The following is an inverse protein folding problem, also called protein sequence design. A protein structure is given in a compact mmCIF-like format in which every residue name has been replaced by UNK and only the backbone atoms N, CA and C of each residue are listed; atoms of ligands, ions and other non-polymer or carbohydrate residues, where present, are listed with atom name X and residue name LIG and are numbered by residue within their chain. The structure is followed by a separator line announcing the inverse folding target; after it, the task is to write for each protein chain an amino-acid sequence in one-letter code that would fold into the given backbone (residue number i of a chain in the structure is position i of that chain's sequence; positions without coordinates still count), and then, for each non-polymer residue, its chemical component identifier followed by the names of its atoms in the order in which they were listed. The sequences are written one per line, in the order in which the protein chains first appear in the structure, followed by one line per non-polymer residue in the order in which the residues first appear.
data_IF_763326853407
#
_entry.id   IF_763326853407
#
_cell.length_a   1.000
_cell.length_b   1.000
_cell.length_c   1.000
_cell.angle_alpha   90.00
_cell.angle_beta   90.00
_cell.angle_gamma   90.00
#
_symmetry.space_group_name_H-M   'P 1'
#
loop_
_entity.id
_entity.type
_entity.pdbx_description
1 polymer ?
#
# COMPACT_ATOMS: atom_id res chain seq x y z
N UNK A 1 20.56 10.70 22.71
CA UNK A 1 20.84 9.82 21.40
C UNK A 1 19.52 9.15 21.71
N UNK A 2 18.75 9.41 20.49
CA UNK A 2 17.32 8.58 20.48
C UNK A 2 16.91 8.30 18.82
N UNK A 3 16.33 7.57 18.41
CA UNK A 3 16.07 6.78 17.34
C UNK A 3 14.71 6.52 16.42
N UNK A 4 13.95 6.56 15.73
CA UNK A 4 12.62 6.10 15.15
C UNK A 4 12.94 4.25 15.03
N UNK A 5 14.06 4.09 15.12
CA UNK A 5 13.70 2.30 14.45
C UNK A 5 14.46 1.84 15.77
N UNK A 6 13.60 1.27 16.92
CA UNK A 6 14.47 0.78 17.82
C UNK A 6 14.77 -0.99 17.37
N UNK A 7 14.71 -1.55 16.46
CA UNK A 7 14.93 -2.59 15.59
C UNK A 7 16.52 -2.56 15.91
N UNK A 8 17.24 -1.51 15.50
CA UNK A 8 18.87 -0.85 15.21
C UNK A 8 19.71 -1.38 16.26
N UNK A 9 18.92 -1.14 17.58
CA UNK A 9 19.62 -0.73 18.43
C UNK A 9 20.98 0.26 18.77
N UNK A 10 21.69 0.03 19.14
CA UNK A 10 22.63 0.76 19.17
C UNK A 10 23.65 2.02 17.98
N UNK A 11 23.27 1.40 16.63
CA UNK A 11 24.05 1.67 15.29
C UNK A 11 22.22 2.77 14.86
N UNK A 12 21.29 2.02 15.75
CA UNK A 12 20.09 3.42 15.28
C UNK A 12 19.88 4.74 16.04
N UNK A 13 21.30 4.87 16.84
CA UNK A 13 20.73 6.09 18.00
C UNK A 13 22.42 6.48 18.13
N UNK A 14 23.45 6.14 18.03
CA UNK A 14 24.76 6.98 18.03
C UNK A 14 25.45 7.23 17.10
N UNK A 15 25.81 8.48 16.74
CA UNK A 15 26.57 8.80 15.52
C UNK A 15 27.51 8.31 15.06
N UNK A 16 27.99 7.84 13.73
CA UNK A 16 29.21 7.35 13.06
C UNK A 16 30.81 7.96 14.00
N UNK A 17 31.32 6.67 14.07
CA UNK A 17 32.80 6.96 14.17
C UNK A 17 33.44 7.92 13.16
N UNK A 18 34.36 8.57 13.02
CA UNK A 18 35.21 9.56 12.57
C UNK A 18 36.29 8.78 11.69
N UNK A 19 36.99 7.30 12.71
CA UNK A 19 37.90 6.49 11.73
C UNK A 19 37.71 6.22 10.82
N UNK A 20 38.86 6.23 10.09
CA UNK A 20 38.92 5.95 8.50
C UNK A 20 37.41 6.30 7.19
N UNK A 21 36.75 7.52 8.00
CA UNK A 21 36.21 8.08 7.60
C UNK A 21 36.18 8.72 5.46
N UNK A 22 37.66 9.52 5.54
CA UNK A 22 38.83 9.51 4.59
C UNK A 22 38.82 8.43 3.18
N UNK A 23 39.03 7.25 4.05
CA UNK A 23 38.98 6.04 3.23
C UNK A 23 37.79 5.88 2.87
N UNK A 24 36.19 5.95 3.35
CA UNK A 24 34.91 5.57 2.98
C UNK A 24 34.46 6.42 2.54
N UNK A 25 34.47 7.83 2.59
CA UNK A 25 33.14 8.48 1.84
C UNK A 25 34.11 8.92 0.57
N UNK A 26 33.37 9.72 -0.32
CA UNK A 26 33.92 9.82 -1.63
C UNK A 26 34.13 11.54 -1.42
N UNK A 27 35.53 12.01 -1.55
CA UNK A 27 35.79 13.34 -1.21
C UNK A 27 34.90 14.54 -1.13
N UNK A 28 33.93 14.78 -1.93
CA UNK A 28 33.00 15.26 -1.91
C UNK A 28 32.26 15.38 -1.74
N UNK A 29 31.37 14.27 -1.08
CA UNK A 29 30.29 13.51 -0.43
C UNK A 29 30.81 14.04 1.20
N UNK A 30 32.65 13.87 1.56
CA UNK A 30 32.52 13.74 2.87
C UNK A 30 32.52 15.54 3.55
N UNK A 31 33.30 16.36 2.45
CA UNK A 31 33.24 18.24 2.62
C UNK A 31 31.66 18.40 2.30
N UNK A 32 30.87 17.93 1.98
CA UNK A 32 29.22 18.66 2.00
C UNK A 32 28.73 17.80 3.13
N UNK A 33 29.21 16.62 3.86
CA UNK A 33 28.91 16.04 4.97
C UNK A 33 29.15 17.43 6.00
N UNK A 34 30.39 17.78 6.34
CA UNK A 34 31.35 18.63 7.08
C UNK A 34 31.28 19.70 7.03
N UNK A 35 30.54 20.07 5.80
CA UNK A 35 30.16 21.82 5.48
C UNK A 35 28.38 21.72 6.12
N UNK A 36 27.58 21.47 5.63
CA UNK A 36 26.18 21.38 5.51
C UNK A 36 25.36 20.64 6.76
N UNK A 37 26.35 19.54 7.26
CA UNK A 37 25.64 18.16 7.93
C UNK A 37 24.74 17.79 7.07
N UNK A 38 24.45 16.37 7.46
CA UNK A 38 23.82 15.43 6.07
C UNK A 38 22.60 14.36 7.25
N UNK A 39 21.87 13.66 6.31
CA UNK A 39 20.89 13.13 7.17
C UNK A 39 20.76 12.03 6.50
N UNK A 40 21.40 11.38 6.44
CA UNK A 40 21.32 9.85 5.54
C UNK A 40 20.80 8.93 6.07
N UNK A 41 21.08 8.91 7.31
CA UNK A 41 19.91 7.56 8.34
C UNK A 41 18.98 8.60 9.24
N UNK A 42 17.66 8.67 8.49
CA UNK A 42 16.60 9.61 8.93
C UNK A 42 16.08 9.10 10.37
N UNK A 43 16.28 8.13 10.57
CA UNK A 43 15.78 7.48 11.87
C UNK A 43 16.80 7.76 13.43
N UNK A 44 17.95 8.24 13.15
CA UNK A 44 18.98 9.12 14.15
C UNK A 44 18.42 10.48 14.32
N UNK A 45 18.04 10.83 15.72
CA UNK A 45 17.84 11.62 16.09
C UNK A 45 18.46 12.81 16.23
N UNK A 46 20.14 12.58 16.67
CA UNK A 46 21.04 13.47 16.90
C UNK A 46 22.00 13.68 15.38
N UNK A 47 21.89 14.68 15.10
CA UNK A 47 22.44 15.51 14.23
C UNK A 47 23.68 16.11 14.06
N UNK A 48 24.27 15.93 13.12
CA UNK A 48 25.44 16.50 12.36
C UNK A 48 25.85 18.03 12.03
N UNK A 49 26.33 19.16 13.05
CA UNK A 49 26.29 20.38 12.40
C UNK A 49 27.26 20.65 11.43
N UNK A 50 27.02 21.67 10.37
CA UNK A 50 27.50 22.31 9.87
C UNK A 50 28.92 23.11 9.99
N UNK A 51 29.47 22.65 9.81
CA UNK A 51 30.78 23.41 9.59
C UNK A 51 31.49 24.84 9.24
N UNK A 52 30.56 24.78 8.04
CA UNK A 52 30.96 25.37 6.71
C UNK A 52 31.88 25.13 6.02
N UNK A 53 31.93 25.77 4.13
CA UNK A 53 32.87 25.18 3.63
C UNK A 53 34.13 25.15 3.47
N UNK A 54 34.96 26.29 4.08
CA UNK A 54 36.37 26.62 4.55
C UNK A 54 36.60 25.28 5.35
N UNK A 55 36.19 25.05 6.41
CA UNK A 55 36.62 24.35 7.35
C UNK A 55 36.24 22.67 6.89
N UNK A 56 35.58 22.63 6.08
CA UNK A 56 35.00 21.09 5.41
C UNK A 56 35.87 20.50 4.33
N UNK A 57 36.79 21.83 3.73
CA UNK A 57 37.30 21.27 2.39
C UNK A 57 38.24 20.83 3.11
N UNK A 58 39.11 22.12 4.56
CA UNK A 58 40.82 21.44 5.28
C UNK A 58 40.18 19.77 5.85
N UNK A 59 39.44 19.96 6.47
CA UNK A 59 39.30 18.43 7.36
C UNK A 59 38.89 17.78 6.33
N UNK A 60 39.09 17.93 5.47
CA UNK A 60 38.59 16.73 4.28
C UNK A 60 39.60 16.11 3.51
N UNK A 61 40.79 16.83 3.34
CA UNK A 61 41.80 16.47 2.53
C UNK A 61 42.44 16.16 3.81
N UNK A 62 42.56 16.59 5.21
CA UNK A 62 43.49 16.23 5.86
C UNK A 62 42.72 14.30 6.11
N UNK A 63 41.78 14.16 6.34
CA UNK A 63 40.73 12.87 6.72
C UNK A 63 41.65 12.11 5.34
N UNK A 64 41.20 12.90 4.45
CA UNK A 64 41.36 11.90 3.08
C UNK A 64 43.07 11.49 2.57
N UNK A 65 44.09 11.96 3.26
CA UNK A 65 45.46 12.10 3.00
C UNK A 65 45.76 11.32 4.13
N UNK A 66 44.70 10.97 5.83
CA UNK A 66 45.64 10.30 6.56
C UNK A 66 44.99 9.15 6.68
N UNK A 67 43.64 8.87 6.12
CA UNK A 67 42.79 7.40 6.01
C UNK A 67 43.26 6.67 5.18
N UNK A 68 44.01 5.64 4.96
CA UNK A 68 44.17 4.70 4.49
C UNK A 68 43.65 3.27 4.51
N UNK A 69 43.56 2.61 3.38
CA UNK A 69 43.46 1.11 3.34
C UNK A 69 44.37 0.60 2.48
N UNK A 70 44.43 -0.62 2.61
CA UNK A 70 45.19 -1.75 2.18
C UNK A 70 44.87 -1.80 0.57
N UNK A 71 46.05 -1.64 -0.58
CA UNK A 71 45.19 -1.44 -2.08
C UNK A 71 44.08 -2.50 -1.97
N UNK A 72 43.05 -2.55 -3.05
CA UNK A 72 42.16 -3.39 -3.37
C UNK A 72 41.75 -2.99 -5.09
N UNK A 73 41.59 -3.77 -5.79
CA UNK A 73 41.00 -3.76 -7.42
C UNK A 73 39.68 -3.80 -7.26
N UNK A 74 39.13 -3.00 -7.63
CA UNK A 74 37.50 -3.06 -7.93
C UNK A 74 37.52 -3.43 -9.53
N UNK A 75 37.03 -4.80 -10.37
CA UNK A 75 37.25 -4.40 -11.76
C UNK A 75 36.10 -3.65 -12.32
N UNK A 76 36.61 -2.63 -13.37
CA UNK A 76 35.50 -1.80 -13.78
C UNK A 76 34.18 -2.56 -14.80
N UNK A 77 33.08 -1.92 -14.51
CA UNK A 77 31.98 -2.13 -15.73
C UNK A 77 32.68 -2.54 -16.93
N UNK A 78 31.71 -3.20 -17.80
CA UNK A 78 32.56 -3.47 -18.76
C UNK A 78 31.55 -2.16 -19.81
N UNK A 79 32.15 -1.27 -20.92
CA UNK A 79 31.51 -0.47 -21.39
C UNK A 79 30.36 -1.29 -22.59
N UNK A 80 30.61 -2.67 -22.69
CA UNK A 80 29.71 -3.42 -24.08
C UNK A 80 28.51 -3.86 -23.03
N UNK A 81 27.35 -3.77 -23.26
CA UNK A 81 25.99 -3.69 -22.88
C UNK A 81 25.95 -5.17 -22.69
N UNK A 82 25.93 -6.47 -23.54
CA UNK A 82 26.01 -7.89 -23.07
C UNK A 82 26.81 -7.91 -22.12
N UNK A 83 27.83 -7.85 -22.03
CA UNK A 83 28.53 -7.95 -20.75
C UNK A 83 28.60 -7.10 -19.54
N UNK A 84 28.12 -6.63 -20.08
CA UNK A 84 27.38 -5.40 -18.59
C UNK A 84 26.37 -5.77 -17.75
N UNK A 85 25.64 -6.49 -18.73
CA UNK A 85 24.54 -6.59 -17.78
C UNK A 85 24.00 -8.10 -16.64
N UNK A 86 24.96 -8.99 -17.37
CA UNK A 86 25.16 -10.18 -16.20
C UNK A 86 25.47 -9.61 -14.91
N UNK A 87 26.53 -8.84 -14.94
CA UNK A 87 27.35 -8.23 -13.69
C UNK A 87 26.55 -7.29 -12.62
N UNK A 88 25.61 -6.86 -13.58
CA UNK A 88 24.23 -5.92 -12.70
C UNK A 88 23.60 -7.14 -12.02
N UNK A 89 22.98 -8.47 -12.95
CA UNK A 89 21.83 -9.50 -12.54
C UNK A 89 22.47 -10.16 -11.80
N UNK A 90 23.97 -10.67 -11.45
CA UNK A 90 24.29 -11.35 -10.31
C UNK A 90 24.51 -10.10 -9.04
N UNK A 91 24.32 -9.14 -8.92
CA UNK A 91 24.31 -7.96 -7.95
C UNK A 91 22.75 -8.11 -7.52
N UNK A 92 21.68 -7.92 -8.48
CA UNK A 92 20.67 -7.68 -8.10
C UNK A 92 20.01 -9.32 -7.60
N UNK A 93 20.50 -10.70 -7.55
CA UNK A 93 20.57 -12.00 -7.52
C UNK A 93 21.01 -12.15 -5.69
N UNK A 94 22.18 -11.42 -5.21
CA UNK A 94 22.94 -11.48 -4.53
C UNK A 94 22.34 -10.41 -3.61
N UNK A 95 21.74 -9.18 -3.35
CA UNK A 95 21.25 -8.61 -2.73
C UNK A 95 19.87 -8.65 -2.10
N UNK A 96 19.22 -9.35 -3.37
CA UNK A 96 17.93 -10.52 -2.88
C UNK A 96 17.89 -11.42 -1.61
N UNK A 97 16.34 -12.13 -1.42
CA UNK A 97 15.81 -13.43 -0.86
C UNK A 97 16.87 -15.00 -1.14
N UNK A 98 17.81 -14.55 -2.59
CA UNK A 98 18.17 -15.99 -2.94
C UNK A 98 19.47 -15.83 -2.82
N UNK A 99 19.80 -14.58 -2.65
CA UNK A 99 21.32 -14.53 -2.22
C UNK A 99 21.67 -14.32 -0.74
N UNK A 100 22.62 -13.11 -0.68
CA UNK A 100 22.92 -12.59 0.95
C UNK A 100 22.46 -11.61 1.27
N UNK A 101 20.76 -11.95 1.12
CA UNK A 101 19.44 -10.99 1.85
C UNK A 101 19.63 -9.63 2.51
N UNK A 102 20.61 -8.96 1.64
CA UNK A 102 21.03 -7.50 2.22
C UNK A 102 19.16 -6.71 2.27
N UNK A 103 18.51 -6.95 1.63
CA UNK A 103 16.70 -6.19 1.99
C UNK A 103 16.25 -6.71 2.96
N UNK A 104 16.49 -7.85 4.07
CA UNK A 104 15.99 -7.88 5.13
C UNK A 104 16.55 -7.04 6.33
N UNK A 105 17.81 -6.52 6.47
CA UNK A 105 17.83 -5.51 7.35
C UNK A 105 18.07 -3.82 6.55
N UNK A 106 17.97 -4.24 5.40
CA UNK A 106 18.19 -2.61 4.60
C UNK A 106 16.84 -2.12 4.20
N UNK A 107 16.54 -0.81 4.03
CA UNK A 107 16.15 -0.66 3.20
C UNK A 107 16.35 -0.67 1.82
N UNK A 108 15.20 -0.44 0.60
CA UNK A 108 15.82 -0.56 -0.70
C UNK A 108 14.63 0.38 -1.85
N UNK A 109 15.44 1.32 -1.61
CA UNK A 109 14.40 2.67 -2.46
C UNK A 109 13.50 3.03 -1.89
N UNK A 110 13.89 2.91 -0.66
CA UNK A 110 12.67 3.44 0.45
C UNK A 110 11.21 2.36 1.00
N UNK A 111 11.75 1.20 0.51
CA UNK A 111 11.24 0.29 1.07
C UNK A 111 11.52 -0.92 1.56
N UNK A 112 10.91 -1.45 2.34
CA UNK A 112 11.51 -2.23 3.96
C UNK A 112 10.29 -3.70 3.56
N UNK A 113 11.99 -4.47 3.59
CA UNK A 113 11.07 -6.00 3.08
C UNK A 113 11.34 -7.00 5.06
N UNK A 114 12.05 -6.15 5.48
CA UNK A 114 12.36 -7.51 7.20
C UNK A 114 12.02 -6.45 8.18
N UNK A 115 12.13 -7.05 9.50
CA UNK A 115 11.65 -6.35 11.00
C UNK A 115 12.65 -4.64 11.10
N UNK A 116 14.02 -4.46 10.51
CA UNK A 116 15.01 -3.77 10.15
C UNK A 116 14.82 -3.09 9.32
N UNK A 117 15.06 -1.78 8.99
CA UNK A 117 14.97 -0.18 8.38
C UNK A 117 16.50 0.12 8.37
N UNK A 118 17.75 -0.43 8.16
CA UNK A 118 19.12 0.44 8.18
C UNK A 118 19.28 1.09 6.54
N UNK A 119 20.10 1.64 6.75
CA UNK A 119 20.50 2.41 5.51
C UNK A 119 19.98 1.94 4.48
N UNK A 120 19.84 3.24 3.46
CA UNK A 120 18.54 2.64 2.09
C UNK A 120 19.99 2.33 1.14
N UNK A 121 19.75 0.90 0.67
CA UNK A 121 21.13 0.72 -0.24
C UNK A 121 21.47 1.55 -1.52
N UNK A 122 20.41 1.62 -2.13
CA UNK A 122 20.61 2.45 -3.51
C UNK A 122 20.26 3.72 -3.53
N UNK A 123 19.83 4.62 -2.26
CA UNK A 123 19.96 5.89 -2.42
C UNK A 123 21.26 7.00 -2.37
N UNK A 124 21.84 6.71 -1.98
CA UNK A 124 23.45 7.31 -1.63
C UNK A 124 24.73 6.45 -2.40
N UNK A 125 24.75 5.12 -1.72
CA UNK A 125 25.44 4.28 -2.17
C UNK A 125 27.10 4.58 -3.21
N UNK A 126 26.32 4.86 -4.38
CA UNK A 126 27.43 5.47 -5.46
C UNK A 126 28.18 6.62 -5.00
N UNK A 127 27.45 7.40 -4.90
CA UNK A 127 27.66 9.13 -4.81
C UNK A 127 28.35 9.30 -3.31
N UNK A 128 28.13 8.15 -1.86
CA UNK A 128 28.30 8.55 -1.09
C UNK A 128 30.18 7.37 -0.14
N UNK A 129 30.24 6.34 -1.18
CA UNK A 129 30.91 5.27 -0.22
C UNK A 129 32.03 4.99 -1.82
N UNK A 130 33.44 5.09 -1.01
CA UNK A 130 34.69 4.53 -1.80
C UNK A 130 34.14 3.44 -2.22
N UNK A 131 34.33 2.54 -3.51
CA UNK A 131 34.19 1.56 -4.10
C UNK A 131 35.11 0.65 -2.75
N UNK A 132 36.21 0.73 -3.12
CA UNK A 132 37.76 0.37 -2.58
C UNK A 132 37.27 0.01 -0.67
N UNK A 133 36.15 0.95 0.16
CA UNK A 133 35.72 0.62 1.38
C UNK A 133 34.70 -0.21 1.30
N UNK A 134 33.80 -0.10 0.29
CA UNK A 134 32.65 -0.76 0.40
C UNK A 134 33.30 -2.32 0.25
N UNK A 135 34.53 -2.73 -0.55
CA UNK A 135 35.10 -4.01 -0.54
C UNK A 135 35.36 -4.27 0.81
N UNK A 136 36.41 -3.68 1.15
CA UNK A 136 36.87 -4.19 2.13
C UNK A 136 35.74 -4.07 3.58
N UNK A 137 34.90 -3.15 3.32
CA UNK A 137 33.78 -3.39 4.83
C UNK A 137 32.76 -4.87 4.34
N UNK A 138 32.36 -4.96 3.05
CA UNK A 138 31.66 -6.42 2.88
C UNK A 138 32.53 -7.53 3.35
N UNK A 139 33.69 -7.75 2.68
CA UNK A 139 34.54 -8.41 2.99
C UNK A 139 34.75 -8.81 5.14
N UNK A 140 35.02 -8.06 5.44
CA UNK A 140 35.17 -8.18 7.02
C UNK A 140 34.24 -7.20 7.43
N UNK A 141 32.96 -7.26 8.04
CA UNK A 141 32.39 -5.49 8.21
C UNK A 141 32.81 -5.92 10.26
N UNK A 142 32.67 -6.42 10.55
CA UNK A 142 33.39 -6.85 12.24
C UNK A 142 34.89 -5.51 12.33
N UNK A 143 35.38 -5.93 11.39
CA UNK A 143 37.07 -5.19 11.56
C UNK A 143 36.86 -3.74 11.94
N UNK A 144 35.79 -3.15 10.98
CA UNK A 144 35.43 -1.62 10.90
C UNK A 144 34.22 -1.20 12.01
N UNK A 145 33.29 -2.32 12.53
CA UNK A 145 32.59 -1.82 13.07
C UNK A 145 32.12 -3.11 14.17
N UNK A 146 32.85 -3.33 14.97
CA UNK A 146 33.01 -4.90 16.16
C UNK A 146 31.39 -5.16 16.20
N UNK A 147 30.32 -3.73 16.76
CA UNK A 147 29.04 -4.09 17.03
C UNK A 147 28.05 -4.60 15.62
N UNK A 148 28.26 -4.43 14.78
CA UNK A 148 27.46 -4.45 13.53
C UNK A 148 26.43 -5.66 13.33
N UNK A 149 25.43 -5.07 12.69
CA UNK A 149 24.59 -6.31 12.83
C UNK A 149 25.10 -6.75 10.89
N UNK A 150 25.46 -6.27 10.58
CA UNK A 150 25.82 -6.71 8.96
C UNK A 150 26.56 -8.41 9.34
N UNK A 151 26.56 -9.14 8.10
CA UNK A 151 26.36 -10.45 8.66
C UNK A 151 28.30 -10.46 7.65
N UNK A 152 29.01 -11.25 8.34
CA UNK A 152 29.87 -12.13 7.47
C UNK A 152 29.67 -12.21 5.92
N UNK A 153 29.41 -12.53 4.75
CA UNK A 153 29.16 -13.41 4.11
C UNK A 153 30.50 -13.87 3.25
N UNK A 154 31.78 -13.12 3.97
CA UNK A 154 32.72 -14.47 3.61
C UNK A 154 34.14 -14.56 4.91
N UNK A 155 33.24 -15.45 5.59
CA UNK A 155 34.18 -16.13 6.62
C UNK A 155 35.31 -16.78 6.35
N UNK A 156 36.53 -16.59 6.16
CA UNK A 156 37.79 -17.28 6.27
C UNK A 156 38.32 -16.96 4.49
N UNK A 157 37.57 -15.81 4.20
CA UNK A 157 37.81 -14.97 2.92
C UNK A 157 36.55 -16.34 1.68
N UNK A 158 36.04 -16.88 2.15
CA UNK A 158 34.91 -17.74 1.54
C UNK A 158 33.43 -17.65 1.32
N UNK A 159 33.11 -17.49 0.05
CA UNK A 159 31.55 -17.21 -0.02
C UNK A 159 30.69 -18.10 0.78
N UNK A 160 29.69 -17.28 1.16
CA UNK A 160 28.13 -18.35 1.62
C UNK A 160 27.17 -18.55 0.71
N UNK A 161 27.31 -18.15 -0.58
CA UNK A 161 26.82 -18.68 -1.82
C UNK A 161 27.89 -18.82 -2.74
N UNK A 162 28.14 -20.11 -2.40
CA UNK A 162 29.33 -20.73 -3.80
C UNK A 162 28.65 -20.97 -5.25
N UNK A 163 27.28 -21.10 -5.22
CA UNK A 163 26.16 -21.43 -6.47
C UNK A 163 26.14 -20.12 -7.60
N UNK A 164 26.43 -19.03 -6.64
CA UNK A 164 26.51 -17.58 -7.56
C UNK A 164 27.71 -17.44 -8.07
N UNK A 165 27.99 -17.05 -8.60
CA UNK A 165 29.52 -16.75 -9.85
C UNK A 165 30.58 -17.72 -9.34
N UNK A 166 30.03 -19.35 -8.81
CA UNK A 166 31.27 -20.01 -8.82
C UNK A 166 31.44 -19.79 -7.36
N UNK A 167 31.46 -18.68 -6.41
CA UNK A 167 31.54 -18.56 -5.00
C UNK A 167 32.68 -17.85 -5.44
N UNK A 168 33.06 -17.18 -5.99
CA UNK A 168 34.03 -16.17 -6.45
C UNK A 168 34.17 -14.75 -5.56
N UNK A 169 34.70 -14.36 -4.98
CA UNK A 169 34.39 -13.28 -3.77
C UNK A 169 34.65 -12.28 -4.45
N UNK A 170 35.42 -11.90 -5.18
CA UNK A 170 36.23 -10.68 -5.81
C UNK A 170 34.49 -10.41 -7.01
N UNK A 171 34.17 -11.49 -8.01
CA UNK A 171 33.07 -10.91 -8.68
C UNK A 171 31.66 -10.80 -7.93
N UNK A 172 31.29 -11.42 -6.89
CA UNK A 172 30.21 -11.30 -6.22
C UNK A 172 30.27 -9.79 -5.45
N UNK A 173 31.56 -9.26 -5.11
CA UNK A 173 31.65 -8.41 -4.93
C UNK A 173 31.64 -6.56 -5.45
N UNK A 174 31.94 -7.17 -6.72
CA UNK A 174 32.30 -5.82 -7.89
C UNK A 174 31.05 -5.85 -8.22
N UNK A 175 29.95 -7.58 -8.39
CA UNK A 175 28.66 -7.16 -8.58
C UNK A 175 27.65 -6.48 -7.60
N UNK A 176 27.93 -6.36 -6.64
CA UNK A 176 26.93 -6.04 -5.53
C UNK A 176 27.51 -4.46 -5.52
N UNK A 177 28.56 -4.20 -5.41
CA UNK A 177 28.87 -2.63 -5.86
C UNK A 177 28.44 -1.98 -6.88
N UNK A 178 28.12 -2.82 -8.20
CA UNK A 178 28.29 -1.59 -9.46
C UNK A 178 26.76 -2.06 -9.70
N UNK A 179 25.49 -3.03 -9.15
CA UNK A 179 24.47 -2.99 -9.07
C UNK A 179 23.61 -1.92 -7.94
N UNK A 180 24.28 -1.44 -6.79
CA UNK A 180 23.90 -0.70 -5.62
C UNK A 180 24.36 0.60 -5.98
N UNK A 181 25.61 0.86 -6.78
CA UNK A 181 26.05 2.28 -7.36
C UNK A 181 25.26 2.73 -8.40
N UNK A 182 24.50 2.32 -8.86
CA UNK A 182 23.33 2.73 -10.32
C UNK A 182 22.42 3.35 -9.91
N UNK A 183 22.15 3.08 -8.18
CA UNK A 183 21.05 4.33 -7.48
C UNK A 183 19.82 3.75 -7.66
N UNK A 184 18.62 4.50 -7.75
CA UNK A 184 17.55 4.19 -7.68
C UNK A 184 16.80 3.57 -8.65
N UNK A 185 17.35 3.41 -10.06
CA UNK A 185 16.84 3.03 -11.32
C UNK A 185 17.44 1.75 -11.56
N UNK A 186 17.59 0.84 -10.61
CA UNK A 186 17.86 -0.78 -10.37
C UNK A 186 16.55 -1.39 -10.45
N UNK A 187 16.28 -2.75 -10.81
CA UNK A 187 15.36 -3.59 -10.78
C UNK A 187 15.50 -3.62 -9.14
N UNK A 188 13.97 -3.69 -8.68
CA UNK A 188 14.39 -4.24 -7.36
C UNK A 188 14.07 -5.66 -7.10
N UNK A 189 15.19 -6.09 -6.05
CA UNK A 189 15.62 -7.44 -5.58
C UNK A 189 14.28 -7.97 -5.40
N UNK A 190 14.72 -9.53 -5.26
CA UNK A 190 13.67 -10.59 -4.84
C UNK A 190 13.25 -10.65 -3.31
N UNK A 191 12.14 -10.78 -3.03
CA UNK A 191 11.82 -10.56 -1.71
C UNK A 191 11.54 -8.93 -0.85
N UNK A 192 12.00 -8.01 -1.87
CA UNK A 192 11.56 -7.02 -1.71
C UNK A 192 9.88 -6.60 -1.36
N UNK A 193 9.17 -7.48 -2.86
CA UNK A 193 7.88 -6.97 -2.67
C UNK A 193 7.98 -9.00 -2.56
N UNK A 194 6.98 -8.59 -1.03
CA UNK A 194 6.26 -9.76 -0.97
C UNK A 194 5.07 -10.14 -1.40
N UNK A 195 4.87 -11.26 -1.75
CA UNK A 195 3.88 -12.08 -2.81
C UNK A 195 2.37 -11.20 -1.88
N UNK A 196 1.44 -11.20 -2.89
CA UNK A 196 0.08 -10.89 -1.88
C UNK A 196 -0.22 -12.30 -1.38
N UNK A 197 -1.08 -11.73 -0.13
CA UNK A 197 -2.20 -13.04 0.47
C UNK A 197 -3.85 -12.84 -0.08
N UNK A 198 -3.33 -13.61 -1.08
CA UNK A 198 -4.23 -13.06 -1.36
C UNK A 198 -5.73 -14.63 -0.96
N UNK A 199 -6.64 -13.49 -0.91
CA UNK A 199 -8.39 -14.08 -0.20
C UNK A 199 -8.71 -14.49 -1.12
N UNK A 200 -9.14 -15.96 -1.57
CA UNK A 200 -9.69 -16.33 -2.66
C UNK A 200 -10.98 -16.40 -2.42
N UNK A 201 -12.21 -16.43 -2.25
CA UNK A 201 -13.72 -16.25 -2.86
C UNK A 201 -13.58 -18.17 -3.30
N UNK A 202 -14.36 -19.05 -2.46
CA UNK A 202 -14.59 -20.35 -2.86
C UNK A 202 -16.36 -20.26 -3.15
N UNK A 203 -17.02 -21.42 -3.05
CA UNK A 203 -18.04 -21.72 -2.69
C UNK A 203 -18.94 -21.35 -1.75
N UNK A 204 -18.63 -20.36 -0.43
CA UNK A 204 -18.89 -19.47 0.38
C UNK A 204 -18.36 -17.78 0.03
N UNK A 205 -19.18 -17.06 1.06
CA UNK A 205 -18.70 -15.75 1.05
C UNK A 205 -17.53 -16.35 1.63
N UNK A 206 -16.93 -15.11 1.32
CA UNK A 206 -15.84 -14.29 2.44
C UNK A 206 -15.49 -13.41 2.83
N UNK A 207 -15.30 -12.87 3.91
CA UNK A 207 -15.02 -11.10 4.55
C UNK A 207 -13.92 -11.27 5.10
N UNK A 208 -13.36 -9.84 5.19
CA UNK A 208 -11.96 -9.07 5.79
C UNK A 208 -12.85 -7.88 5.98
N UNK A 209 -12.42 -8.11 7.48
CA UNK A 209 -13.26 -6.73 8.67
C UNK A 209 -11.67 -6.13 8.70
N UNK A 210 -10.78 -5.39 7.85
CA UNK A 210 -9.84 -4.78 8.42
C UNK A 210 -10.39 -3.03 7.29
N UNK A 211 -9.18 -2.04 7.57
CA UNK A 211 -8.75 -0.79 6.25
C UNK A 211 -8.64 -1.58 5.43
N UNK A 212 -9.22 -1.26 4.00
CA UNK A 212 -8.90 -1.72 2.76
C UNK A 212 -9.18 -0.35 1.85
N UNK A 213 -8.07 -0.35 0.33
CA UNK A 213 -8.12 1.05 -0.19
C UNK A 213 -9.38 1.25 -0.55
N UNK A 214 -9.67 2.99 -0.70
CA UNK A 214 -10.68 3.58 -0.83
C UNK A 214 -12.05 3.57 0.12
N UNK A 215 -12.21 2.64 1.22
CA UNK A 215 -12.49 2.26 2.19
C UNK A 215 -11.73 3.04 3.51
N UNK A 216 -13.02 3.26 4.93
CA UNK A 216 -12.39 4.21 6.24
C UNK A 216 -11.88 3.09 6.91
N UNK A 217 -11.31 2.76 8.22
CA UNK A 217 -10.83 1.83 8.90
C UNK A 217 -12.22 1.02 9.35
N UNK A 218 -13.18 1.07 9.28
CA UNK A 218 -14.52 0.20 9.52
C UNK A 218 -14.76 -0.33 8.23
N UNK A 219 -14.33 -0.65 7.01
CA UNK A 219 -14.42 -1.70 6.02
C UNK A 219 -14.45 -3.07 6.50
N UNK A 220 -15.49 -3.50 5.84
CA UNK A 220 -16.32 -4.78 6.14
C UNK A 220 -16.08 -4.76 4.54
N UNK A 221 -15.34 -5.83 3.96
CA UNK A 221 -14.96 -6.28 2.16
C UNK A 221 -15.52 -7.81 2.65
N UNK A 222 -16.59 -8.08 1.31
CA UNK A 222 -17.33 -9.04 1.27
C UNK A 222 -17.07 -9.48 -0.78
N UNK A 223 -16.68 -10.82 -0.88
CA UNK A 223 -16.25 -11.45 -1.50
C UNK A 223 -17.47 -12.60 -1.83
N UNK A 224 -17.68 -12.57 -2.92
CA UNK A 224 -19.06 -13.74 -3.26
C UNK A 224 -18.64 -14.47 -4.32
N UNK A 225 -19.30 -15.96 -4.55
CA UNK A 225 -18.65 -16.94 -4.99
C UNK A 225 -18.60 -16.84 -6.73
N UNK A 226 -19.95 -16.08 -7.01
CA UNK A 226 -19.98 -15.31 -8.66
C UNK A 226 -18.99 -14.58 -9.00
N UNK A 227 -17.74 -13.71 -7.84
CA UNK A 227 -17.06 -13.09 -8.74
C UNK A 227 -17.37 -11.59 -8.30
N UNK A 228 -18.24 -11.49 -8.12
CA UNK A 228 -18.68 -10.51 -7.56
C UNK A 228 -18.42 -9.43 -5.82
N UNK A 229 -17.87 -8.45 -5.80
CA UNK A 229 -16.73 -8.00 -4.15
C UNK A 229 -17.69 -7.08 -3.95
N UNK A 230 -17.96 -6.20 -2.61
CA UNK A 230 -18.09 -5.20 -2.30
C UNK A 230 -17.22 -4.75 -1.07
N UNK A 231 -17.39 -3.61 -0.40
CA UNK A 231 -16.95 -3.15 0.88
C UNK A 231 -18.15 -2.31 1.42
N UNK A 232 -18.94 -3.09 2.61
CA UNK A 232 -19.47 -1.76 3.47
C UNK A 232 -18.82 -0.74 4.91
N UNK A 233 -18.95 0.18 4.92
CA UNK A 233 -18.35 0.73 5.25
C UNK A 233 -19.46 1.29 6.62
N UNK A 234 -18.89 0.38 7.86
CA UNK A 234 -20.01 0.39 8.79
C UNK A 234 -19.38 1.44 9.86
N UNK A 235 -18.35 2.70 9.48
CA UNK A 235 -18.71 4.31 10.06
C UNK A 235 -19.32 5.15 9.41
N UNK A 236 -19.70 4.74 8.09
CA UNK A 236 -20.55 5.51 7.73
C UNK A 236 -22.15 5.00 7.03
N UNK A 237 -22.20 3.66 7.90
CA UNK A 237 -23.49 2.84 7.18
C UNK A 237 -23.97 3.15 5.95
N UNK A 238 -22.74 2.56 5.07
CA UNK A 238 -23.26 2.32 3.61
C UNK A 238 -22.62 1.67 2.45
N UNK A 239 -23.26 1.07 1.88
CA UNK A 239 -22.02 0.57 0.74
C UNK A 239 -21.11 1.26 0.34
N UNK A 240 -19.35 1.37 -0.08
CA UNK A 240 -18.80 2.55 0.13
C UNK A 240 -18.02 2.16 -1.19
N UNK A 241 -17.88 0.95 -2.52
CA UNK A 241 -17.21 0.53 -3.07
C UNK A 241 -17.89 -1.14 -3.53
N UNK A 242 -17.73 -1.31 -4.95
CA UNK A 242 -17.39 -3.02 -5.51
C UNK A 242 -16.87 -3.01 -6.37
N UNK A 243 -16.64 -4.62 -6.94
CA UNK A 243 -15.66 -4.24 -7.98
C UNK A 243 -16.07 -6.22 -8.59
N UNK A 244 -15.88 -6.60 -9.68
CA UNK A 244 -15.71 -7.80 -10.02
C UNK A 244 -14.44 -8.34 -10.71
N UNK A 245 -14.56 -10.10 -10.28
CA UNK A 245 -12.74 -10.36 -10.41
C UNK A 245 -12.46 -10.55 -9.11
N UNK A 246 -10.67 -10.96 -8.88
CA UNK A 246 -10.25 -10.87 -8.21
C UNK A 246 -10.59 -10.28 -6.18
N UNK A 247 -10.59 -10.77 -5.33
CA UNK A 247 -11.35 -10.17 -4.25
C UNK A 247 -9.95 -9.25 -3.56
N UNK A 248 -9.10 -9.66 -2.96
CA UNK A 248 -8.64 -8.85 -2.30
C UNK A 248 -7.13 -9.46 -2.14
N UNK A 249 -5.52 -8.59 -1.47
CA UNK A 249 -4.56 -9.03 -0.66
C UNK A 249 -4.57 -8.70 0.43
N UNK A 250 -4.77 -9.70 1.56
CA UNK A 250 -4.44 -9.52 2.74
C UNK A 250 -3.12 -9.33 3.54
N UNK A 251 -2.23 -9.37 2.34
CA UNK A 251 -0.86 -9.46 3.30
C UNK A 251 -0.28 -7.87 4.01
N UNK A 252 -1.08 -6.58 3.41
CA UNK A 252 -0.34 -5.41 4.59
C UNK A 252 -1.14 -5.11 5.48
N UNK A 253 -2.48 -6.58 5.65
CA UNK A 253 -3.04 -6.31 6.94
C UNK A 253 -3.16 -7.17 7.98
N UNK A 254 -1.90 -8.73 7.60
CA UNK A 254 -1.69 -9.84 8.08
C UNK A 254 0.13 -9.54 8.41
N UNK A 255 1.10 -8.76 8.09
CA UNK A 255 2.28 -9.23 8.09
C UNK A 255 3.30 -8.20 8.83
N UNK A 256 2.48 -7.53 9.51
CA UNK A 256 2.89 -6.85 10.53
C UNK A 256 2.02 -6.24 11.76
N UNK A 257 2.06 -5.28 12.33
CA UNK A 257 1.41 -5.17 13.50
C UNK A 257 -0.46 -4.73 13.13
N UNK A 258 -0.48 -4.64 11.90
CA UNK A 258 -2.01 -4.33 11.24
C UNK A 258 -2.24 -3.31 10.70
N UNK A 259 -0.67 -2.07 10.64
CA UNK A 259 -1.03 -0.99 10.65
C UNK A 259 -1.29 -0.48 9.08
N UNK A 260 -1.10 -1.83 8.39
CA UNK A 260 -1.67 -1.27 6.50
C UNK A 260 -2.88 -0.94 5.75
N UNK A 261 -3.33 -1.22 5.03
CA UNK A 261 -4.70 -1.16 4.28
C UNK A 261 -4.68 -2.69 2.93
N UNK A 262 -6.22 -3.59 3.39
CA UNK A 262 -6.01 -4.58 2.59
C UNK A 262 -6.01 -3.63 0.98
N UNK A 263 -5.65 -4.58 -0.40
CA UNK A 263 -5.23 -3.98 -1.68
C UNK A 263 -6.34 -4.62 -2.21
N UNK A 264 -7.31 -3.90 -2.90
CA UNK A 264 -8.03 -4.35 -4.33
C UNK A 264 -7.55 -4.99 -5.38
N UNK A 265 -7.60 -6.45 -5.96
CA UNK A 265 -6.63 -7.23 -6.59
C UNK A 265 -7.55 -6.70 -8.49
N UNK A 266 -8.97 -6.63 -8.02
CA UNK A 266 -9.52 -5.68 -9.45
C UNK A 266 -8.76 -4.74 -10.09
N UNK A 267 -8.53 -4.35 -11.09
CA UNK A 267 -8.28 -3.22 -11.84
C UNK A 267 -9.43 -2.20 -11.95
N UNK A 268 -10.63 -2.49 -12.10
CA UNK A 268 -12.14 -1.61 -12.07
C UNK A 268 -12.59 -1.99 -10.73
N UNK A 269 -12.82 -0.64 -10.26
CA UNK A 269 -13.33 -0.47 -9.07
C UNK A 269 -14.62 0.58 -8.95
N UNK A 270 -15.89 0.62 -8.91
CA UNK A 270 -17.07 1.29 -8.39
C UNK A 270 -16.59 1.96 -6.94
N UNK A 271 -15.92 3.01 -7.59
CA UNK A 271 -16.74 4.07 -6.03
C UNK A 271 -18.17 4.39 -5.67
N UNK A 272 -18.57 4.32 -4.65
CA UNK A 272 -19.73 4.29 -4.31
C UNK A 272 -20.02 5.68 -3.37
N UNK A 273 -20.99 6.23 -3.22
CA UNK A 273 -21.30 8.02 -2.38
C UNK A 273 -20.70 7.62 -1.02
N UNK A 274 -19.41 8.12 -0.29
CA UNK A 274 -18.77 8.50 1.07
C UNK A 274 -19.80 8.76 1.28
N UNK A 275 -20.13 8.61 3.16
CA UNK A 275 -20.92 9.74 3.93
C UNK A 275 -22.23 8.47 4.16
N UNK A 276 -23.39 9.12 4.80
CA UNK A 276 -24.76 8.24 5.25
C UNK A 276 -25.28 7.95 3.93
N UNK A 277 -25.89 6.57 3.77
CA UNK A 277 -26.01 5.90 3.02
C UNK A 277 -27.64 6.43 3.00
N UNK A 278 -28.64 6.47 3.91
CA UNK A 278 -29.45 6.78 3.89
C UNK A 278 -29.47 8.23 4.81
N UNK A 279 -30.69 9.45 4.57
CA UNK A 279 -31.05 10.73 4.91
C UNK A 279 -32.12 10.85 4.95
N UNK A 280 -32.68 11.63 6.28
CA UNK A 280 -34.22 12.21 5.97
C UNK A 280 -33.55 13.91 5.52
N UNK A 281 -34.15 13.91 4.81
CA UNK A 281 -34.25 15.41 3.77
C UNK A 281 -35.44 16.46 3.74
N UNK A 282 -34.86 17.65 3.60
CA UNK A 282 -35.88 18.51 4.01
C UNK A 282 -36.80 19.06 2.23
N UNK A 283 -35.89 18.64 1.00
CA UNK A 283 -36.53 18.68 0.24
C UNK A 283 -36.02 17.47 -1.03
N UNK A 284 -36.29 16.97 -1.99
CA UNK A 284 -35.51 15.68 -2.57
C UNK A 284 -34.02 16.07 -3.36
N UNK A 285 -33.82 17.71 -3.26
CA UNK A 285 -33.01 18.34 -3.69
C UNK A 285 -31.75 18.65 -3.24
N UNK A 286 -32.15 18.57 -1.87
CA UNK A 286 -31.39 19.43 -0.64
C UNK A 286 -30.11 18.81 -0.34
N UNK A 287 -28.65 19.39 -0.36
CA UNK A 287 -27.46 18.72 0.20
C UNK A 287 -27.68 17.55 0.84
N UNK A 288 -26.72 16.59 0.22
CA UNK A 288 -26.50 15.75 1.04
C UNK A 288 -25.91 15.58 2.19
N UNK A 289 -26.70 15.15 3.96
CA UNK A 289 -25.53 15.37 4.78
C UNK A 289 -23.87 15.33 5.34
N UNK A 290 -23.39 16.05 5.46
CA UNK A 290 -21.75 15.72 5.97
C UNK A 290 -21.96 15.40 7.25
N UNK A 291 -22.39 15.68 8.16
CA UNK A 291 -22.72 15.40 9.69
C UNK A 291 -22.26 13.46 9.81
N UNK A 292 -21.03 13.47 10.76
CA UNK A 292 -21.00 11.66 11.04
C UNK A 292 -22.48 11.21 11.92
N UNK A 293 -22.23 9.80 11.36
CA UNK A 293 -23.32 9.04 12.06
C UNK A 293 -23.37 9.65 13.37
N UNK A 294 -22.09 9.71 14.33
CA UNK A 294 -22.56 9.72 15.58
C UNK A 294 -23.42 11.35 16.20
N UNK A 295 -23.23 12.83 15.44
CA UNK A 295 -23.91 13.67 15.01
C UNK A 295 -25.33 13.68 15.08
N UNK A 296 -25.78 12.66 13.90
CA UNK A 296 -27.03 12.27 13.63
C UNK A 296 -27.87 11.11 14.19
N UNK A 297 -27.00 10.80 15.51
CA UNK A 297 -27.31 9.55 15.83
C UNK A 297 -27.68 8.66 15.82
N UNK A 298 -27.27 8.02 14.31
CA UNK A 298 -27.25 6.55 13.34
C UNK A 298 -26.54 5.41 14.43
N UNK A 299 -26.89 4.50 14.65
CA UNK A 299 -26.50 3.45 15.14
C UNK A 299 -25.99 2.05 14.56
N UNK A 300 -24.50 1.39 14.36
CA UNK A 300 -24.72 0.27 13.78
C UNK A 300 -24.87 -0.66 14.66
N UNK A 301 -25.47 -1.78 14.12
CA UNK A 301 -26.11 -3.16 15.33
C UNK A 301 -25.25 -3.94 14.86
N UNK A 302 -24.73 -3.98 13.97
CA UNK A 302 -23.58 -5.72 13.53
C UNK A 302 -24.28 -5.98 12.23
N UNK A 303 -24.28 -6.92 12.55
CA UNK A 303 -24.33 -8.16 10.97
C UNK A 303 -24.53 -9.46 11.50
N UNK A 304 -25.97 -10.14 10.93
CA UNK A 304 -25.44 -11.96 10.28
C UNK A 304 -25.27 -12.14 9.67
N UNK A 305 -25.18 -13.46 9.64
CA UNK A 305 -24.42 -14.21 8.53
C UNK A 305 -25.19 -15.52 8.51
N UNK A 306 -25.70 -15.26 6.99
CA UNK A 306 -26.90 -16.82 6.87
C UNK A 306 -25.71 -17.90 6.42
N UNK A 307 -26.36 -18.96 5.58
CA UNK A 307 -25.37 -20.57 5.88
C UNK A 307 -24.63 -20.32 4.78
N UNK A 308 -24.69 -19.16 3.23
CA UNK A 308 -23.55 -19.36 2.68
C UNK A 308 -22.48 -18.09 3.29
N UNK A 309 -22.75 -17.67 4.30
CA UNK A 309 -21.81 -16.70 4.99
C UNK A 309 -21.46 -15.27 4.63
N UNK A 310 -23.40 -15.05 3.91
CA UNK A 310 -23.47 -13.61 3.30
C UNK A 310 -23.85 -13.13 4.35
N UNK A 311 -23.83 -11.49 4.24
CA UNK A 311 -24.14 -10.73 5.22
C UNK A 311 -25.64 -9.84 5.55
N UNK A 312 -26.15 -10.11 6.75
CA UNK A 312 -27.38 -8.43 6.41
C UNK A 312 -26.53 -7.62 7.50
N UNK A 313 -26.35 -6.67 7.04
CA UNK A 313 -25.94 -5.60 7.97
C UNK A 313 -27.01 -4.77 8.39
N UNK A 314 -26.83 -4.45 9.91
CA UNK A 314 -28.30 -4.12 10.51
C UNK A 314 -27.89 -2.56 11.20
N UNK A 315 -28.40 -1.66 11.13
CA UNK A 315 -27.87 -0.39 11.60
C UNK A 315 -28.94 0.90 11.15
N UNK A 316 -29.22 2.02 11.80
CA UNK A 316 -30.27 3.26 11.81
C UNK A 316 -30.25 3.80 11.10
N UNK A 317 -31.07 4.79 10.71
CA UNK A 317 -31.06 6.31 9.87
C UNK A 317 -31.93 6.69 10.83
N UNK A 318 -31.89 7.87 11.88
CA UNK A 318 -32.97 8.51 12.97
C UNK A 318 -33.40 6.90 13.60
N UNK A 319 -34.16 7.06 13.69
CA UNK A 319 -35.66 6.32 14.50
C UNK A 319 -35.64 4.71 13.24
N UNK A 320 -35.49 4.84 12.12
CA UNK A 320 -35.80 3.69 11.27
C UNK A 320 -34.54 2.68 11.35
N UNK A 321 -34.79 1.58 11.61
CA UNK A 321 -34.18 0.44 11.67
C UNK A 321 -34.16 -0.75 10.21
N UNK A 322 -32.81 -0.43 9.49
CA UNK A 322 -32.05 -0.63 8.51
C UNK A 322 -31.99 -2.08 8.19
N UNK A 323 -31.89 -2.72 7.73
CA UNK A 323 -31.13 -4.69 7.81
C UNK A 323 -30.82 -4.59 6.02
N UNK A 324 -29.37 -4.41 5.29
CA UNK A 324 -29.40 -4.59 4.23
C UNK A 324 -28.62 -5.39 3.72
N UNK A 325 -29.05 -6.87 3.31
CA UNK A 325 -28.73 -7.95 3.32
C UNK A 325 -27.79 -8.33 1.61
N UNK A 326 -26.50 -8.36 1.96
CA UNK A 326 -25.97 -8.56 0.09
C UNK A 326 -26.18 -9.91 0.06
N UNK A 327 -26.31 -10.00 -1.62
CA UNK A 327 -26.07 -11.55 -2.53
C UNK A 327 -26.00 -11.45 -3.54
N UNK A 328 -25.24 -12.16 -4.38
CA UNK A 328 -25.40 -11.99 -5.73
C UNK A 328 -26.36 -13.07 -6.63
N UNK A 329 -26.57 -12.20 -7.55
CA UNK A 329 -27.88 -12.94 -8.52
C UNK A 329 -27.14 -13.17 -9.69
N UNK A 330 -26.78 -13.98 -10.48
CA UNK A 330 -26.43 -14.89 -12.23
C UNK A 330 -27.99 -14.46 -12.52
N UNK A 331 -27.86 -13.80 -14.05
CA UNK A 331 -28.33 -13.47 -14.80
C UNK A 331 -28.54 -15.14 -15.92
N UNK A 332 -29.38 -14.54 -17.37
CA UNK A 332 -29.70 -15.65 -18.09
C UNK A 332 -28.57 -16.09 -18.79
N UNK A 333 -28.09 -14.50 -18.71
CA UNK A 333 -26.66 -14.48 -19.81
C UNK A 333 -24.82 -14.74 -18.85
N UNK A 334 -25.18 -15.45 -17.47
CA UNK A 334 -24.50 -15.69 -17.09
C UNK A 334 -23.13 -14.28 -16.45
N UNK A 335 -24.02 -13.53 -16.49
CA UNK A 335 -23.55 -12.54 -15.82
C UNK A 335 -23.87 -12.54 -14.02
N UNK A 336 -22.75 -11.97 -13.11
CA UNK A 336 -23.13 -11.81 -11.80
C UNK A 336 -23.43 -10.21 -11.45
N UNK A 337 -24.58 -10.01 -10.43
CA UNK A 337 -24.95 -9.25 -9.97
C UNK A 337 -24.55 -8.89 -8.54
N UNK A 338 -24.22 -7.57 -7.86
CA UNK A 338 -24.83 -7.42 -6.64
C UNK A 338 -25.79 -6.76 -6.68
N UNK A 339 -27.34 -7.95 -5.57
CA UNK A 339 -27.87 -7.70 -5.19
C UNK A 339 -27.96 -7.01 -3.92
N UNK A 340 -28.65 -6.23 -3.48
CA UNK A 340 -29.04 -5.61 -2.14
C UNK A 340 -30.64 -5.94 -1.73
N UNK A 341 -30.46 -6.65 -0.61
CA UNK A 341 -32.62 -6.67 -0.27
C UNK A 341 -32.17 -5.78 1.00
N UNK A 342 -32.89 -4.70 0.86
CA UNK A 342 -33.08 -3.61 1.70
C UNK A 342 -34.19 -3.62 2.56
N UNK A 343 -34.29 -3.64 4.05
CA UNK A 343 -35.55 -3.98 4.88
C UNK A 343 -35.59 -2.93 5.93
N UNK A 344 -36.64 -1.94 5.69
CA UNK A 344 -36.68 -0.33 6.73
C UNK A 344 -37.99 -0.91 7.50
N UNK A 345 -38.06 -0.34 8.73
CA UNK A 345 -38.94 -0.49 10.00
C UNK A 345 -38.73 0.23 10.87
N UNK A 346 -39.59 0.89 11.06
CA UNK A 346 -39.65 1.85 12.22
C UNK A 346 -41.40 2.79 11.98
N UNK A 347 -41.56 3.89 12.67
CA UNK A 347 -42.16 4.86 12.51
C UNK A 347 -42.53 5.43 11.63
N UNK A 348 -43.47 6.31 10.70
CA UNK A 348 -43.58 6.52 9.56
C UNK A 348 -42.69 7.82 9.38
N UNK A 349 -41.93 7.16 8.34
CA UNK A 349 -40.95 8.48 7.81
C UNK A 349 -40.72 8.63 5.91
N UNK A 350 -40.28 9.27 5.94
CA UNK A 350 -39.30 9.45 4.56
C UNK A 350 -38.06 9.73 4.55
N UNK A 351 -37.28 8.80 3.90
CA UNK A 351 -35.91 8.37 3.92
C UNK A 351 -35.58 8.67 2.23
N UNK A 352 -34.10 9.27 2.48
CA UNK A 352 -34.08 9.14 0.82
C UNK A 352 -32.33 8.18 0.62
N UNK A 353 -32.07 7.69 0.09
CA UNK A 353 -30.84 6.48 -0.27
C UNK A 353 -30.25 7.37 -1.83
N UNK A 354 -28.98 7.60 -1.48
CA UNK A 354 -27.98 8.30 -2.53
C UNK A 354 -26.96 6.74 -2.67
N UNK A 355 -27.61 5.97 -3.99
CA UNK A 355 -27.36 4.80 -4.66
C UNK A 355 -25.99 5.20 -5.07
N UNK A 356 -25.71 6.10 -5.64
CA UNK A 356 -24.68 6.03 -6.50
C UNK A 356 -23.77 7.91 -6.95
N UNK A 357 -23.10 8.20 -7.35
CA UNK A 357 -22.21 9.56 -8.09
C UNK A 357 -21.68 9.45 -8.55
N UNK A 358 -21.76 10.19 -10.29
CA UNK A 358 -20.95 10.08 -11.03
C UNK A 358 -21.39 11.84 -11.79
N UNK A 359 -20.22 12.15 -12.46
CA UNK A 359 -20.25 13.06 -13.61
C UNK A 359 -21.26 12.61 -14.94
N UNK A 360 -21.26 11.32 -15.19
CA UNK A 360 -22.55 10.88 -16.11
C UNK A 360 -23.40 9.53 -15.61
N UNK A 361 -24.31 10.53 -15.19
CA UNK A 361 -25.60 9.86 -14.92
C UNK A 361 -26.55 9.77 -15.50
N UNK A 362 -26.60 8.60 -16.38
CA UNK A 362 -28.85 8.95 -16.79
C UNK A 362 -29.82 7.72 -16.49
N UNK A 363 -30.80 8.56 -16.64
CA UNK A 363 -31.93 7.12 -16.49
C UNK A 363 -31.81 6.44 -17.73
N UNK A 364 -32.06 5.06 -17.46
CA UNK A 364 -32.49 4.25 -18.85
C UNK A 364 -33.92 4.10 -18.88
N UNK A 365 -34.19 3.71 -17.76
CA UNK A 365 -35.93 3.97 -17.65
C UNK A 365 -36.08 4.12 -16.52
N UNK A 366 -37.87 3.72 -15.70
CA UNK A 366 -37.81 4.29 -14.02
C UNK A 366 -37.38 3.50 -12.96
N UNK A 367 -36.41 2.14 -13.57
CA UNK A 367 -36.02 1.33 -12.66
C UNK A 367 -34.99 1.16 -12.58
N UNK A 368 -34.09 1.71 -13.72
CA UNK A 368 -32.50 1.43 -14.14
C UNK A 368 -32.24 2.68 -14.31
N UNK A 369 -30.96 2.89 -13.84
CA UNK A 369 -30.00 4.36 -14.15
C UNK A 369 -28.87 3.53 -14.71
N UNK A 370 -27.61 4.44 -15.52
CA UNK A 370 -26.21 3.83 -15.76
C UNK A 370 -25.21 4.79 -15.48
N UNK A 371 -24.78 4.55 -14.30
CA UNK A 371 -23.73 5.14 -13.43
C UNK A 371 -22.39 4.57 -14.34
N UNK A 372 -21.87 6.01 -14.88
CA UNK A 372 -20.73 6.12 -16.27
C UNK A 372 -20.95 4.97 -17.11
N UNK A 373 -19.62 4.71 -17.49
CA UNK A 373 -19.92 3.44 -19.08
C UNK A 373 -20.39 2.11 -18.42
N UNK A 374 -19.87 1.96 -17.63
CA UNK A 374 -20.19 -0.23 -17.09
C UNK A 374 -20.97 -0.02 -15.92
N UNK A 375 -21.13 0.69 -15.19
CA UNK A 375 -21.76 0.72 -14.13
C UNK A 375 -23.63 0.70 -14.36
N UNK A 376 -24.18 -0.09 -14.09
CA UNK A 376 -25.95 -0.52 -14.36
C UNK A 376 -26.56 -0.15 -12.64
N UNK A 377 -27.20 -0.07 -12.50
CA UNK A 377 -28.25 0.42 -11.17
C UNK A 377 -29.62 0.06 -11.43
N UNK A 378 -30.21 -1.19 -11.07
CA UNK A 378 -31.59 -1.35 -10.88
C UNK A 378 -32.35 -1.52 -9.82
N UNK A 379 -33.59 -0.78 -9.52
CA UNK A 379 -34.02 -0.84 -8.37
C UNK A 379 -35.73 -1.09 -8.05
N UNK A 380 -36.25 -1.82 -7.39
CA UNK A 380 -37.62 -2.28 -7.23
C UNK A 380 -37.82 -2.09 -6.23
N UNK A 381 -39.12 -1.41 -5.45
CA UNK A 381 -39.68 -1.13 -4.61
C UNK A 381 -39.26 0.35 -4.05
N UNK A 382 -38.76 1.50 -5.10
CA UNK A 382 -38.33 3.20 -4.74
C UNK A 382 -37.93 3.40 -5.95
N UNK A 383 -38.91 4.69 -6.47
CA UNK A 383 -38.74 5.49 -7.35
C UNK A 383 -37.56 6.20 -7.24
N UNK A 384 -36.83 6.17 -8.47
CA UNK A 384 -35.51 7.03 -8.75
C UNK A 384 -35.32 8.00 -9.03
N UNK A 385 -34.53 9.26 -8.79
CA UNK A 385 -34.33 10.60 -9.59
C UNK A 385 -32.62 10.73 -9.66
N UNK A 386 -32.48 11.44 -10.63
CA UNK A 386 -31.21 12.18 -10.82
C UNK A 386 -31.46 13.62 -10.22
N UNK A 387 -30.19 13.89 -9.29
CA UNK A 387 -30.11 15.58 -8.53
C UNK A 387 -28.58 16.51 -8.61
N UNK A 388 -28.92 16.98 -9.52
CA UNK A 388 -27.78 17.71 -9.63
C UNK A 388 -27.66 19.30 -8.73
N UNK A 389 -26.43 18.86 -8.00
CA UNK A 389 -26.06 20.29 -7.15
C UNK A 389 -24.99 21.22 -8.25
N UNK A 390 -25.69 22.61 -8.02
CA UNK A 390 -24.74 23.61 -8.77
C UNK A 390 -23.44 24.00 -7.81
N UNK A 391 -22.62 24.31 -8.53
CA UNK A 391 -21.37 23.85 -8.79
C UNK A 391 -20.39 22.49 -8.12
N UNK A 392 -21.29 21.95 -8.28
CA UNK A 392 -20.54 20.68 -8.09
C UNK A 392 -20.45 18.84 -9.70
N UNK A 393 -19.63 18.73 -9.80
CA UNK A 393 -19.55 18.22 -10.99
C UNK A 393 -19.92 16.61 -11.21
N UNK A 394 -20.17 16.12 -10.45
CA UNK A 394 -20.81 14.91 -9.25
C UNK A 394 -22.16 15.13 -9.44
N UNK A 395 -23.38 14.28 -10.32
CA UNK A 395 -24.66 14.16 -9.63
C UNK A 395 -24.70 12.96 -8.88
N UNK A 396 -25.90 13.01 -8.64
CA UNK A 396 -26.58 11.97 -7.39
C UNK A 396 -27.69 11.17 -8.14
N UNK A 397 -27.28 10.01 -8.34
CA UNK A 397 -28.87 8.81 -8.29
C UNK A 397 -29.59 8.89 -6.84
N UNK A 398 -30.28 9.18 -6.17
CA UNK A 398 -31.47 8.84 -5.56
C UNK A 398 -32.40 8.21 -5.33
N UNK A 399 -32.96 7.38 -4.04
CA UNK A 399 -34.24 6.96 -4.29
C UNK A 399 -35.16 7.65 -3.30
N UNK A 400 -36.13 7.32 -3.40
CA UNK A 400 -37.03 8.00 -2.45
C UNK A 400 -37.82 6.93 -1.86
N UNK A 401 -37.80 7.02 -0.56
CA UNK A 401 -38.64 5.55 0.19
C UNK A 401 -39.62 6.70 1.31
N UNK A 402 -40.77 5.86 1.16
CA UNK A 402 -41.66 6.27 2.04
C UNK A 402 -41.65 4.50 2.91
N UNK A 403 -41.64 5.05 4.42
CA UNK A 403 -42.21 3.48 5.45
C UNK A 403 -43.40 4.09 6.02
N UNK A 404 -43.57 3.54 6.02
CA UNK A 404 -45.26 3.02 6.73
C UNK A 404 -45.38 2.51 8.05
N UNK A 405 -46.94 1.67 8.37
CA UNK A 405 -46.54 1.08 9.24
C UNK A 405 -46.07 -0.60 8.96
N UNK A 406 -46.07 -0.68 7.99
CA UNK A 406 -45.32 -2.70 7.58
C UNK A 406 -44.10 -2.21 7.36
N UNK A 407 -43.22 -3.00 7.23
CA UNK A 407 -41.31 -2.87 6.99
C UNK A 407 -41.98 -2.69 5.28
N UNK A 408 -41.11 -1.56 4.47
CA UNK A 408 -40.87 -1.55 3.60
C UNK A 408 -39.55 -1.85 2.95
N UNK A 409 -39.74 -3.15 1.85
CA UNK A 409 -38.73 -3.85 1.31
C UNK A 409 -38.48 -3.04 0.12
N UNK A 410 -36.89 -2.99 -0.43
CA UNK A 410 -36.54 -2.72 -1.92
C UNK A 410 -35.22 -3.54 -2.24
N UNK A 411 -35.47 -3.88 -3.32
CA UNK A 411 -34.14 -4.60 -3.97
C UNK A 411 -33.55 -3.73 -4.77
N UNK A 412 -31.90 -3.13 -5.14
CA UNK A 412 -30.91 -2.85 -5.52
C UNK A 412 -30.22 -3.98 -6.56
N UNK A 413 -30.68 -4.17 -7.57
CA UNK A 413 -28.71 -4.57 -8.23
C UNK A 413 -28.13 -3.80 -8.88
N UNK A 414 -26.42 -4.22 -8.93
CA UNK A 414 -25.50 -3.78 -9.16
C UNK A 414 -25.18 -4.63 -10.56
N UNK A 415 -24.99 -3.80 -11.45
CA UNK A 415 -24.70 -5.10 -12.54
C UNK A 415 -23.52 -4.12 -13.46
N UNK A 416 -22.37 -5.00 -13.91
CA UNK A 416 -21.20 -4.60 -14.52
C UNK A 416 -21.59 -4.81 -16.27
N UNK A 417 -21.76 -4.02 -17.26
CA UNK A 417 -21.73 -3.74 -18.63
C UNK A 417 -20.31 -4.55 -18.89
N UNK A 418 -20.12 -5.46 -20.10
CA UNK A 418 -18.65 -5.56 -20.25
C UNK A 418 -18.38 -4.44 -21.43
N UNK A 419 -16.79 -3.64 -21.25
CA UNK A 419 -16.28 -2.75 -21.89
C UNK A 419 -16.56 -3.42 -23.31
N UNK A 420 -17.09 -2.74 -24.35
CA UNK A 420 -17.42 -3.18 -25.64
C UNK A 420 -15.66 -3.38 -26.38
N UNK A 421 -15.67 -5.08 -26.45
CA UNK A 421 -14.24 -5.39 -27.16
C UNK A 421 -12.65 -4.55 -26.84
N UNK A 422 -12.29 -5.45 -25.51
CA UNK A 422 -10.34 -5.41 -25.50
C UNK A 422 -10.35 -7.06 -25.58
#
# INVERSE_FOLDING_TARGET
FGTDDVALGDEGRLPPALTDVGAKLQRVWLGHAIAHGQRERPYIHTRMPGFGEAFAESLADLLAATDTLPPIEIVPLPDDREAFEPVLDLGHELVGDKGMSCITCHLFAGDKAGTMGAIDLVYTTGERLRPEWFAHFLRNPYRFKPTTFMTNFFPGGVSTRPQLAGGDVQRQVDAIWHYLAQGRNVRKPSGIKQPPIELTVGDEAVMLRRAVQGAGKRGISLGLPGGVNATFDAENLGLNQLWWGRFLDAQPVWTSQGHGRARILSREVFQLPNGPAFAALEAPDAPWPTATRRERGDRWLGYELDKARRPTFGYTAGEVTIHDALSEVTGEDGSTRLSRTITLSGDRAVLYLRAATHEELRMIDANTAAVGPALRVHCDGAPMSIVTTEGKPQRELRMRITIDADPTLLTIEYSREPEDGK
#
